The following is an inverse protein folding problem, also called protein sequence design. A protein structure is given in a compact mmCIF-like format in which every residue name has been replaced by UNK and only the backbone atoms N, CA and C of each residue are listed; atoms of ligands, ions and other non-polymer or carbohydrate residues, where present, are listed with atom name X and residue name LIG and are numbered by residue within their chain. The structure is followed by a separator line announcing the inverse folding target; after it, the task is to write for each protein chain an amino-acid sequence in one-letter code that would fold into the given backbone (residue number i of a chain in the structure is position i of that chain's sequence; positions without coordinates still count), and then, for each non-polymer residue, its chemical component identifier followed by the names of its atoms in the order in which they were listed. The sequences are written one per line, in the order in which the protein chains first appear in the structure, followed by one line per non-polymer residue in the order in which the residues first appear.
data_IF_247672733895
#
_entry.id   IF_247672733895
#
_cell.length_a   1.000
_cell.length_b   1.000
_cell.length_c   1.000
_cell.angle_alpha   90.00
_cell.angle_beta   90.00
_cell.angle_gamma   90.00
#
_symmetry.space_group_name_H-M   'P 1'
#
loop_
_entity.id
_entity.type
_entity.pdbx_description
1 polymer ?
#
# COMPACT_ATOMS: atom_id res chain seq x y z
N UNK A 1 1.03 19.35 7.48
CA UNK A 1 1.89 19.08 5.93
C UNK A 1 1.03 17.76 5.25
N UNK A 2 1.31 17.76 3.79
CA UNK A 2 0.50 16.88 2.80
C UNK A 2 1.59 15.35 3.47
N UNK A 3 0.77 14.42 3.70
CA UNK A 3 1.85 13.14 4.61
C UNK A 3 2.43 12.43 3.30
N UNK A 4 3.78 12.30 3.56
CA UNK A 4 4.38 11.44 1.90
C UNK A 4 4.65 10.58 2.63
N UNK A 5 4.73 9.58 1.65
CA UNK A 5 5.74 8.40 1.77
C UNK A 5 7.41 8.39 1.96
N UNK A 6 7.71 7.66 3.05
CA UNK A 6 9.37 7.38 3.07
C UNK A 6 9.86 7.96 1.91
N UNK A 7 11.36 8.52 1.85
CA UNK A 7 12.30 8.85 0.88
C UNK A 7 12.95 8.15 0.98
N UNK A 8 13.51 7.12 1.92
CA UNK A 8 14.01 6.29 1.93
C UNK A 8 13.26 4.67 1.79
N UNK A 9 13.16 4.26 1.06
CA UNK A 9 12.11 2.85 1.02
C UNK A 9 12.94 1.77 0.94
N UNK A 10 12.84 1.28 1.99
CA UNK A 10 12.95 -0.45 2.23
C UNK A 10 12.52 -1.42 1.28
N UNK A 11 12.97 -2.10 1.11
CA UNK A 11 12.47 -3.74 0.21
C UNK A 11 11.18 -3.57 0.60
N UNK A 12 10.81 -3.79 1.76
CA UNK A 12 9.39 -3.86 2.23
C UNK A 12 8.21 -2.53 1.82
N UNK A 13 8.85 -2.11 2.25
CA UNK A 13 7.71 -0.58 1.58
C UNK A 13 7.88 -0.51 -0.02
N UNK A 14 8.77 -0.54 -0.34
CA UNK A 14 8.60 -0.65 -2.11
C UNK A 14 7.19 -1.82 -2.55
N UNK A 15 8.19 -3.02 -1.83
CA UNK A 15 6.74 -4.50 -1.86
C UNK A 15 5.33 -4.02 -1.43
N UNK A 16 5.02 -3.21 -0.64
CA UNK A 16 3.48 -2.57 -0.04
C UNK A 16 3.04 -1.55 -0.75
N UNK A 17 3.91 -0.62 -1.67
CA UNK A 17 3.61 0.10 -2.45
C UNK A 17 3.03 -0.45 -3.58
N UNK A 18 4.04 -1.63 -4.16
CA UNK A 18 3.66 -2.43 -5.73
C UNK A 18 2.00 -2.98 -5.07
N UNK A 19 1.91 -3.79 -4.05
CA UNK A 19 0.74 -4.17 -3.62
C UNK A 19 -0.55 -3.62 -3.65
N UNK A 20 -0.24 -2.70 -3.09
CA UNK A 20 -1.49 -1.47 -3.07
C UNK A 20 -1.69 -0.76 -5.08
N UNK A 21 -0.80 -0.65 -5.65
CA UNK A 21 -0.20 -0.28 -6.86
C UNK A 21 -1.16 -1.16 -7.69
N UNK A 22 -0.74 -2.73 -7.27
CA UNK A 22 -1.80 -4.02 -8.38
C UNK A 22 -3.29 -3.84 -8.14
N UNK A 23 -3.48 -3.90 -6.48
CA UNK A 23 -5.42 -3.82 -6.04
C UNK A 23 -5.67 -2.49 -6.63
N UNK A 24 -5.02 -1.29 -6.53
CA UNK A 24 -5.99 -0.45 -7.26
C UNK A 24 -6.24 0.17 -8.69
N UNK A 25 -4.39 -0.83 -9.39
CA UNK A 25 -4.31 -0.34 -10.74
C UNK A 25 -3.45 0.75 -11.10
N UNK A 26 -3.84 1.31 -11.97
CA UNK A 26 -3.00 2.53 -12.81
C UNK A 26 -4.09 3.15 -12.77
N UNK A 27 -4.88 3.47 -12.04
CA UNK A 27 -6.12 4.55 -11.64
C UNK A 27 -5.35 6.12 -11.25
N UNK A 28 -5.40 6.86 -12.15
CA UNK A 28 -4.42 8.22 -12.58
C UNK A 28 -5.32 9.18 -11.90
N UNK A 29 -6.85 9.06 -10.83
CA UNK A 29 -7.42 10.29 -10.41
C UNK A 29 -6.06 10.43 -8.95
N UNK A 30 -6.34 12.22 -8.69
CA UNK A 30 -5.64 12.42 -7.62
C UNK A 30 -6.48 12.17 -6.58
N UNK A 31 -7.36 11.63 -6.44
CA UNK A 31 -8.61 11.08 -5.24
C UNK A 31 -7.60 9.11 -4.89
N UNK A 32 -7.88 8.99 -5.63
CA UNK A 32 -6.95 7.66 -5.91
C UNK A 32 -5.47 7.52 -4.97
N UNK A 33 -4.38 8.59 -5.47
CA UNK A 33 -3.36 8.84 -5.17
C UNK A 33 -3.32 8.71 -3.57
N UNK A 34 -4.04 9.89 -3.25
CA UNK A 34 -4.31 10.57 -1.54
C UNK A 34 -4.79 8.71 -0.57
N UNK A 35 -5.61 8.00 -1.62
CA UNK A 35 -6.17 6.62 -0.95
C UNK A 35 -5.05 5.76 -0.98
N UNK A 36 -3.92 5.29 -1.74
CA UNK A 36 -2.95 4.59 -1.99
C UNK A 36 -2.12 4.93 -1.15
N UNK A 37 -1.69 6.32 -0.78
CA UNK A 37 -0.78 6.55 0.02
C UNK A 37 -1.55 6.34 1.53
N UNK A 38 -2.57 6.67 2.13
CA UNK A 38 -2.78 6.46 3.51
C UNK A 38 -3.00 4.68 3.60
N UNK A 39 -3.39 4.05 2.24
CA UNK A 39 -3.19 2.60 2.97
C UNK A 39 -2.04 1.98 3.19
N UNK A 40 -1.03 2.77 1.77
CA UNK A 40 0.43 2.08 2.23
C UNK A 40 1.31 2.69 3.80
N UNK A 41 0.55 3.95 4.16
CA UNK A 41 1.29 4.42 5.16
C UNK A 41 0.40 3.65 6.38
N UNK A 42 -0.64 3.39 6.21
CA UNK A 42 -1.18 2.76 7.24
C UNK A 42 -0.60 1.00 7.46
N UNK A 43 0.19 0.79 6.13
CA UNK A 43 0.34 -1.08 5.93
C UNK A 43 1.95 -1.13 6.61
N UNK A 44 2.42 -0.05 6.38
CA UNK A 44 3.89 0.24 6.93
C UNK A 44 4.05 0.42 8.40
N UNK A 45 2.76 0.74 9.39
CA UNK A 45 2.56 1.07 10.87
C UNK A 45 3.64 2.16 10.84
N UNK A 46 3.45 3.29 9.99
CA UNK A 46 3.97 4.29 10.14
C UNK A 46 3.36 5.44 10.69
N UNK A 47 1.86 5.42 10.79
CA UNK A 47 1.13 6.63 11.12
C UNK A 47 0.19 5.48 12.57
N UNK A 48 0.30 5.72 13.67
CA UNK A 48 -0.97 5.45 14.21
C UNK A 48 -1.66 7.04 14.28
N UNK A 49 -3.46 6.36 14.24
CA UNK A 49 -4.28 7.14 13.84
C UNK A 49 -5.00 8.10 12.36
N UNK A 50 -4.05 7.00 11.18
CA UNK A 50 -5.29 6.81 10.19
C UNK A 50 -6.59 6.45 10.81
N UNK A 51 -7.76 6.97 10.66
CA UNK A 51 -8.79 6.68 10.22
C UNK A 51 -9.24 6.34 8.68
N UNK A 52 -8.89 4.90 8.43
CA UNK A 52 -9.55 4.39 7.05
C UNK A 52 -11.04 4.62 7.07
N UNK A 53 -11.40 4.87 5.37
CA UNK A 53 -13.08 4.34 5.24
C UNK A 53 -12.98 3.03 5.35
N UNK A 54 -14.20 2.37 5.24
CA UNK A 54 -14.28 1.51 5.64
C UNK A 54 -14.61 0.50 4.59
N UNK A 55 -14.27 1.06 3.20
CA UNK A 55 -13.37 0.51 1.67
C UNK A 55 -12.02 0.87 1.98
N UNK A 56 -11.31 1.47 2.62
CA UNK A 56 -10.20 1.87 2.73
C UNK A 56 -9.55 0.55 3.66
N UNK A 57 -10.43 -0.13 4.52
CA UNK A 57 -10.16 -1.18 5.18
C UNK A 57 -10.29 -2.52 4.63
N UNK A 58 -11.53 -2.59 4.10
CA UNK A 58 -11.23 -4.09 3.05
C UNK A 58 -10.29 -3.67 1.75
N UNK A 59 -9.72 -3.19 1.49
CA UNK A 59 -8.46 -3.08 0.72
C UNK A 59 -7.56 -2.93 1.41
N UNK A 60 -7.26 -2.46 2.44
CA UNK A 60 -6.38 -3.04 3.28
C UNK A 60 -5.94 -4.46 3.65
N UNK A 61 -7.43 -5.18 3.88
CA UNK A 61 -7.21 -6.69 4.40
C UNK A 61 -7.34 -7.62 2.58
N UNK A 62 -7.13 -7.31 1.84
CA UNK A 62 -7.05 -7.80 0.68
C UNK A 62 -5.74 -7.48 0.49
N UNK A 63 -4.97 -6.52 0.44
CA UNK A 63 -3.49 -6.19 0.78
C UNK A 63 -2.62 -7.04 1.11
N UNK A 64 -2.98 -7.16 2.43
CA UNK A 64 -2.44 -7.85 3.24
C UNK A 64 -2.59 -9.18 3.42
N UNK A 65 -3.38 -9.96 2.80
CA UNK A 65 -3.65 -11.12 2.65
C UNK A 65 -2.98 -12.01 1.20
N UNK A 66 -3.18 -10.81 0.18
CA UNK A 66 -1.99 -11.01 -0.73
C UNK A 66 -0.58 -10.91 -0.78
N UNK A 67 -0.26 -10.33 0.49
CA UNK A 67 1.19 -9.51 1.17
C UNK A 67 1.42 -10.87 1.80
N UNK A 68 0.67 -11.84 2.71
CA UNK A 68 1.11 -12.70 3.41
C UNK A 68 0.83 -14.27 2.28
N UNK A 69 0.32 -13.80 1.16
CA UNK A 69 0.69 -15.04 0.13
C UNK A 69 2.22 -15.34 0.13
N UNK A 70 3.00 -16.32 -0.21
CA UNK A 70 3.88 -16.65 -0.45
C UNK A 70 4.48 -16.44 -2.12
N UNK A 71 3.71 -16.76 -2.75
CA UNK A 71 3.55 -16.99 -4.29
C UNK A 71 3.76 -15.51 -4.26
N UNK A 72 2.20 -14.83 -3.83
CA UNK A 72 2.26 -12.97 -4.91
C UNK A 72 3.77 -12.36 -4.29
N UNK A 73 3.99 -12.71 -2.76
CA UNK A 73 5.22 -11.97 -2.53
C UNK A 73 6.67 -12.35 -2.95
N UNK A 74 6.41 -13.28 -3.63
CA UNK A 74 7.94 -13.88 -4.46
C UNK A 74 7.64 -13.10 -5.76
N UNK A 75 6.63 -13.13 -6.45
CA UNK A 75 6.72 -12.29 -7.54
C UNK A 75 6.81 -10.75 -7.44
N UNK A 76 6.49 -10.13 -6.31
CA UNK A 76 6.24 -8.75 -6.15
C UNK A 76 8.39 -8.46 -5.78
N UNK A 77 9.06 -9.45 -5.18
CA UNK A 77 10.06 -9.36 -4.86
C UNK A 77 11.08 -9.52 -6.21
N UNK A 78 10.78 -10.24 -7.20
CA UNK A 78 11.34 -10.26 -8.31
C UNK A 78 10.75 -9.03 -9.44
N UNK A 79 10.09 -8.26 -8.91
CA UNK A 79 9.39 -6.98 -9.90
C UNK A 79 10.58 -5.90 -9.18
N UNK A 80 11.23 -6.21 -8.15
CA UNK A 80 11.65 -5.22 -7.70
C UNK A 80 13.26 -4.85 -7.37
#
# INVERSE_FOLDING_TARGET
MPRRLPTNKTKEHKMIILAVDDYFGNGCSPADKKLKTNICLWLMRRKRGVSLSDEQKEAVAIVRDNLNDKIYRNNLCCAL
#
